data_IF_773252319145
#
_entry.id   IF_773252319145
#
_cell.length_a   1.000
_cell.length_b   1.000
_cell.length_c   1.000
_cell.angle_alpha   90.00
_cell.angle_beta   90.00
_cell.angle_gamma   90.00
#
_symmetry.space_group_name_H-M   'P 1'
#
loop_
_entity.id
_entity.type
_entity.pdbx_description
1 polymer ?
#
# COMPACT_ATOMS: atom_id res chain seq x y z
N UNK A 1 3.39 -76.27 -44.76
CA UNK A 1 3.38 -75.37 -45.53
C UNK A 1 2.03 -73.93 -44.35
N UNK A 2 2.38 -73.07 -44.41
CA UNK A 2 1.64 -71.73 -44.30
C UNK A 2 1.29 -72.00 -42.60
N UNK A 3 1.92 -70.79 -41.75
CA UNK A 3 1.57 -69.36 -41.56
C UNK A 3 0.42 -68.48 -40.83
N UNK A 4 0.66 -68.90 -39.69
CA UNK A 4 1.17 -67.49 -38.38
C UNK A 4 -0.15 -66.31 -38.28
N UNK A 5 -0.80 -66.24 -37.60
CA UNK A 5 -0.70 -65.14 -37.22
C UNK A 5 -1.50 -65.42 -35.65
N UNK A 6 -0.32 -65.04 -34.62
CA UNK A 6 -0.71 -64.68 -32.99
C UNK A 6 -0.85 -63.37 -32.72
N UNK A 7 -1.83 -62.65 -32.84
CA UNK A 7 -2.63 -61.48 -32.42
C UNK A 7 -1.64 -60.94 -30.77
N UNK A 8 -0.62 -60.23 -30.67
CA UNK A 8 0.12 -59.87 -29.23
C UNK A 8 -0.76 -58.39 -29.04
N UNK A 9 -1.35 -58.20 -27.61
CA UNK A 9 -1.92 -56.99 -27.80
C UNK A 9 -0.86 -56.52 -26.36
N UNK A 10 -0.23 -55.06 -27.08
CA UNK A 10 0.98 -54.80 -26.07
C UNK A 10 0.15 -53.77 -25.31
N UNK A 11 -0.10 -53.40 -23.94
CA UNK A 11 -0.70 -52.78 -23.53
C UNK A 11 0.57 -51.64 -23.03
N UNK A 12 0.53 -50.16 -23.66
CA UNK A 12 1.48 -49.41 -23.53
C UNK A 12 0.65 -48.44 -22.25
N UNK A 13 1.44 -49.00 -20.93
CA UNK A 13 1.23 -47.96 -19.74
C UNK A 13 1.97 -46.89 -19.87
N UNK A 14 1.34 -45.80 -19.98
CA UNK A 14 1.86 -44.66 -20.22
C UNK A 14 1.98 -44.11 -19.14
N UNK A 15 3.23 -44.23 -17.91
CA UNK A 15 3.53 -43.79 -16.86
C UNK A 15 4.06 -42.28 -16.77
N UNK A 16 2.76 -41.80 -16.61
CA UNK A 16 3.29 -40.25 -16.84
C UNK A 16 3.67 -40.01 -15.28
N UNK A 17 5.01 -39.51 -15.45
CA UNK A 17 5.70 -38.97 -14.15
C UNK A 17 4.91 -37.42 -13.84
N UNK A 18 4.43 -38.11 -13.20
CA UNK A 18 4.20 -36.23 -12.17
C UNK A 18 5.91 -35.74 -11.84
N UNK A 19 6.17 -34.82 -12.44
CA UNK A 19 7.38 -34.32 -11.52
C UNK A 19 6.83 -33.73 -10.43
N UNK A 20 6.97 -33.99 -9.18
CA UNK A 20 6.64 -33.22 -8.27
C UNK A 20 7.48 -31.81 -8.42
N UNK A 21 7.02 -30.80 -7.84
CA UNK A 21 7.73 -29.31 -8.34
C UNK A 21 8.60 -29.33 -7.22
N UNK A 22 9.54 -29.55 -7.23
CA UNK A 22 10.65 -29.56 -6.47
C UNK A 22 10.39 -28.45 -5.30
N UNK A 23 10.03 -27.93 -4.38
CA UNK A 23 10.02 -27.01 -3.68
C UNK A 23 11.12 -26.30 -3.56
N UNK A 24 11.67 -25.10 -3.68
CA UNK A 24 12.66 -24.25 -3.85
C UNK A 24 13.07 -24.09 -2.47
N UNK A 25 13.90 -24.55 -2.02
CA UNK A 25 14.44 -24.51 -0.32
C UNK A 25 14.11 -22.92 0.04
N UNK A 26 12.93 -23.09 0.97
CA UNK A 26 12.76 -21.47 2.04
C UNK A 26 14.00 -20.60 2.01
N UNK A 27 14.69 -19.61 1.64
CA UNK A 27 15.40 -19.08 2.43
C UNK A 27 15.32 -19.14 3.80
N UNK A 28 15.88 -19.45 4.74
CA UNK A 28 14.84 -18.86 6.48
C UNK A 28 15.68 -17.65 7.08
N UNK A 29 17.21 -17.27 6.34
CA UNK A 29 17.63 -15.97 7.24
C UNK A 29 16.59 -14.88 6.80
N UNK A 30 16.39 -14.48 7.91
CA UNK A 30 15.50 -12.81 7.96
C UNK A 30 16.23 -11.66 8.72
N UNK A 31 17.74 -12.03 8.63
CA UNK A 31 18.13 -10.84 9.05
C UNK A 31 19.64 -10.38 7.87
N UNK A 32 19.43 -11.17 6.77
CA UNK A 32 20.24 -10.37 5.22
C UNK A 32 19.30 -10.40 4.30
N UNK A 33 19.69 -10.05 3.36
CA UNK A 33 19.16 -9.82 2.03
C UNK A 33 20.15 -9.27 1.09
N UNK A 34 21.11 -9.41 0.22
CA UNK A 34 21.55 -9.32 -0.81
C UNK A 34 20.75 -8.50 -2.16
N UNK A 35 21.65 -6.45 -2.68
CA UNK A 35 20.95 -6.37 -3.16
C UNK A 35 22.05 -5.09 -3.14
N UNK A 36 21.77 -4.30 -4.41
CA UNK A 36 22.08 -2.91 -4.72
C UNK A 36 20.66 -2.03 -4.77
N UNK A 37 21.25 -0.49 -4.53
CA UNK A 37 20.00 0.39 -4.43
C UNK A 37 20.76 1.65 -4.78
N UNK A 38 19.63 2.17 -5.94
CA UNK A 38 20.05 3.41 -6.44
C UNK A 38 18.65 4.10 -6.86
N UNK A 39 18.55 5.44 -6.69
CA UNK A 39 17.77 6.30 -7.18
C UNK A 39 16.60 6.18 -8.19
N UNK A 40 16.06 6.20 -8.50
CA UNK A 40 14.70 6.00 -9.88
C UNK A 40 14.01 7.33 -10.08
N UNK A 41 14.87 8.13 -11.07
CA UNK A 41 14.90 9.45 -11.33
C UNK A 41 13.67 9.54 -12.38
N UNK A 42 13.51 8.65 -12.71
CA UNK A 42 12.16 8.83 -14.10
C UNK A 42 10.95 8.68 -13.79
N UNK A 43 10.49 8.22 -12.21
CA UNK A 43 9.74 8.00 -11.68
C UNK A 43 9.47 9.51 -10.65
N UNK A 44 10.36 10.00 -10.35
CA UNK A 44 10.95 11.21 -9.20
C UNK A 44 10.06 12.24 -10.39
N UNK A 45 10.94 11.97 -11.27
CA UNK A 45 10.41 12.90 -12.76
C UNK A 45 9.06 13.27 -13.14
N UNK A 46 8.26 12.04 -13.17
CA UNK A 46 6.76 11.94 -13.61
C UNK A 46 5.79 12.30 -12.59
N UNK A 47 6.09 12.45 -11.44
CA UNK A 47 5.74 13.24 -10.37
C UNK A 47 5.63 14.88 -10.26
N UNK A 48 6.62 15.36 -11.02
CA UNK A 48 7.42 16.54 -10.64
C UNK A 48 6.63 17.39 -12.12
N UNK A 49 5.61 18.04 -11.65
CA UNK A 49 4.25 18.84 -12.41
C UNK A 49 4.66 20.32 -11.84
N UNK A 50 4.12 20.68 -13.07
CA UNK A 50 3.85 22.29 -12.88
C UNK A 50 2.14 23.03 -13.03
N UNK A 51 1.51 21.91 -13.87
CA UNK A 51 -0.09 22.13 -13.88
C UNK A 51 -0.95 21.09 -13.17
N UNK A 52 -2.02 21.55 -12.50
CA UNK A 52 -3.10 20.82 -12.01
C UNK A 52 -2.63 20.09 -10.90
N UNK A 53 -2.49 18.66 -10.78
CA UNK A 53 -1.99 17.90 -9.38
C UNK A 53 -0.23 18.82 -9.67
N UNK A 54 -0.05 18.95 -8.30
CA UNK A 54 1.73 19.19 -8.46
C UNK A 54 2.44 18.35 -6.81
N UNK A 55 1.93 17.99 -5.92
CA UNK A 55 2.12 17.64 -5.28
C UNK A 55 1.31 16.43 -4.27
N UNK A 56 1.47 15.45 -3.73
CA UNK A 56 0.65 14.61 -2.42
C UNK A 56 1.39 13.67 -2.40
N UNK A 57 0.62 12.90 -0.72
CA UNK A 57 0.81 11.87 0.00
C UNK A 57 0.26 10.51 -0.23
N UNK A 58 0.47 9.86 0.55
CA UNK A 58 -0.03 8.01 0.02
C UNK A 58 0.27 7.68 -1.17
N UNK A 59 0.30 7.58 -1.86
CA UNK A 59 0.59 6.70 -2.98
C UNK A 59 0.60 5.32 -2.95
N UNK A 60 -0.46 4.55 -2.80
CA UNK A 60 -1.12 3.34 -2.64
C UNK A 60 -0.85 3.04 -4.59
N UNK A 61 -0.87 1.80 -5.01
CA UNK A 61 -0.87 1.36 -6.29
C UNK A 61 -1.89 0.00 -6.26
N UNK A 62 -2.74 0.31 -7.11
CA UNK A 62 -3.83 -0.68 -7.24
C UNK A 62 -3.87 -1.07 -8.88
N UNK A 63 -3.55 -2.37 -9.11
CA UNK A 63 -3.12 -3.09 -10.57
C UNK A 63 -4.81 -3.35 -10.19
N UNK A 64 -5.24 -3.07 -11.48
CA UNK A 64 -6.97 -3.36 -12.02
C UNK A 64 -7.37 -4.92 -12.17
N UNK A 65 -6.04 -5.78 -12.37
CA UNK A 65 -6.29 -6.97 -12.63
C UNK A 65 -6.12 -7.78 -11.08
N UNK A 66 -5.87 -7.43 -10.13
CA UNK A 66 -5.59 -7.29 -8.89
C UNK A 66 -4.21 -8.14 -8.62
N UNK A 67 -3.39 -8.46 -9.48
CA UNK A 67 -2.10 -9.14 -9.37
C UNK A 67 -0.64 -8.21 -9.27
N UNK A 68 -0.35 -8.29 -8.26
CA UNK A 68 1.02 -7.68 -8.13
C UNK A 68 2.64 -7.62 -8.69
N UNK A 69 1.97 -7.52 -9.87
CA UNK A 69 3.33 -7.55 -10.76
C UNK A 69 3.30 -6.93 -11.91
N UNK A 70 4.25 -6.44 -12.52
CA UNK A 70 4.31 -5.44 -13.64
C UNK A 70 4.03 -6.11 -14.80
N UNK A 71 3.18 -5.67 -15.29
CA UNK A 71 2.34 -6.07 -17.00
C UNK A 71 1.54 -4.60 -17.94
N UNK A 72 2.60 -3.94 -18.70
CA UNK A 72 2.42 -3.24 -19.74
C UNK A 72 0.50 -3.30 -20.35
N UNK A 73 -0.11 -4.11 -20.03
CA UNK A 73 -1.60 -4.42 -20.07
C UNK A 73 -2.52 -4.04 -19.34
N UNK A 74 -2.22 -3.70 -17.89
CA UNK A 74 -2.81 -3.32 -16.74
C UNK A 74 -2.72 -1.96 -16.62
N UNK A 75 -4.26 -1.47 -16.09
CA UNK A 75 -3.80 -0.11 -15.56
C UNK A 75 -4.08 -0.40 -13.97
N UNK A 76 -3.16 0.65 -13.72
CA UNK A 76 -2.80 1.08 -12.27
C UNK A 76 -3.53 2.07 -11.78
N UNK A 77 -4.57 2.25 -10.47
CA UNK A 77 -4.53 2.93 -9.55
C UNK A 77 -3.67 3.13 -9.02
N UNK A 78 -3.19 4.65 -8.74
CA UNK A 78 -2.67 5.59 -7.61
C UNK A 78 -3.23 6.05 -7.24
N UNK A 79 -3.49 6.19 -5.74
CA UNK A 79 -4.48 6.42 -4.92
C UNK A 79 -3.56 7.23 -3.90
N UNK A 80 -3.80 8.64 -3.91
CA UNK A 80 -3.01 9.60 -3.34
C UNK A 80 -3.89 9.96 -2.40
N UNK A 81 -3.21 10.88 -1.13
CA UNK A 81 -3.84 11.30 -0.01
C UNK A 81 -3.95 12.98 -0.12
N UNK A 82 -3.74 13.58 1.20
CA UNK A 82 -3.34 15.26 0.90
C UNK A 82 -2.78 15.09 0.00
N UNK A 83 -3.14 16.31 -1.48
CA UNK A 83 -2.81 16.44 -2.53
C UNK A 83 -3.07 18.33 -2.59
N UNK A 84 -1.41 18.34 -3.33
CA UNK A 84 -1.83 20.05 -4.12
C UNK A 84 -2.38 20.20 -5.61
N UNK A 85 -2.79 21.10 -5.32
CA UNK A 85 -3.51 21.74 -7.01
C UNK A 85 -3.26 22.47 -7.25
N UNK A 86 -2.76 23.36 -8.50
CA UNK A 86 -2.64 24.48 -9.01
C UNK A 86 -1.66 24.76 -10.01
N UNK A 87 -0.68 25.78 -10.19
CA UNK A 87 -0.24 25.58 -10.99
C UNK A 87 1.35 26.61 -10.44
N UNK A 88 2.30 25.94 -10.69
CA UNK A 88 4.03 26.64 -10.23
C UNK A 88 3.86 27.22 -11.82
N UNK A 89 4.18 28.47 -11.24
CA UNK A 89 5.22 29.62 -12.55
C UNK A 89 6.48 30.09 -11.78
N UNK A 90 7.47 29.60 -12.32
CA UNK A 90 8.60 30.72 -11.75
C UNK A 90 9.08 29.82 -10.08
N UNK A 91 8.77 28.32 -10.49
CA UNK A 91 9.31 27.64 -9.25
C UNK A 91 8.92 28.45 -7.95
N UNK A 92 7.49 28.40 -8.40
CA UNK A 92 6.39 28.96 -7.40
C UNK A 92 5.24 28.32 -6.65
N UNK A 93 4.55 27.90 -6.47
CA UNK A 93 3.16 28.12 -6.64
C UNK A 93 2.40 29.10 -6.55
N UNK A 94 1.29 28.98 -7.81
CA UNK A 94 0.62 30.32 -8.17
C UNK A 94 -0.45 30.47 -7.20
N UNK A 95 -0.50 32.00 -6.90
CA UNK A 95 -2.07 32.14 -6.22
C UNK A 95 -2.90 31.55 -5.72
N UNK A 96 -3.64 30.91 -5.44
CA UNK A 96 -5.16 30.17 -5.60
C UNK A 96 -4.83 28.69 -5.23
N UNK A 97 -3.75 28.06 -5.30
CA UNK A 97 -3.36 26.98 -5.41
C UNK A 97 -4.31 26.08 -3.61
N UNK A 98 -4.63 25.30 -3.87
CA UNK A 98 -5.49 24.49 -2.77
C UNK A 98 -5.06 23.26 -2.28
N UNK A 99 -5.32 23.16 -1.17
CA UNK A 99 -4.78 20.80 -0.91
C UNK A 99 -6.57 20.35 -0.62
N UNK A 100 -6.57 19.45 -1.25
CA UNK A 100 -7.62 18.45 -1.22
C UNK A 100 -7.47 17.18 -0.47
N UNK A 101 -8.30 16.57 0.17
CA UNK A 101 -7.86 15.60 0.91
C UNK A 101 -7.28 13.73 0.54
N UNK A 102 -7.90 13.73 -0.87
CA UNK A 102 -7.90 13.02 -1.59
C UNK A 102 -7.74 12.99 -3.15
N UNK A 103 -6.85 12.13 -4.19
CA UNK A 103 -6.80 12.48 -5.52
C UNK A 103 -6.30 10.91 -6.18
N UNK A 104 -6.67 10.58 -6.90
CA UNK A 104 -5.88 9.43 -8.10
C UNK A 104 -5.23 10.22 -9.41
N UNK A 105 -4.46 9.07 -9.63
CA UNK A 105 -3.97 9.20 -10.86
C UNK A 105 -3.94 7.63 -11.27
N UNK A 106 -4.24 7.68 -13.05
CA UNK A 106 -4.97 6.07 -13.54
C UNK A 106 -3.56 6.34 -14.70
N UNK A 107 -2.70 4.89 -14.34
CA UNK A 107 -1.53 4.50 -14.96
C UNK A 107 -1.46 3.27 -15.98
N UNK A 108 -1.70 3.85 -17.21
CA UNK A 108 -1.12 2.59 -18.16
C UNK A 108 -0.19 1.63 -18.15
N UNK A 109 -0.19 0.47 -17.80
CA UNK A 109 1.02 -0.35 -17.96
C UNK A 109 1.64 0.31 -16.22
N UNK A 110 2.98 -0.66 -16.42
CA UNK A 110 4.01 -0.28 -15.09
C UNK A 110 5.22 0.55 -15.66
N UNK A 111 5.60 1.66 -16.56
CA UNK A 111 6.79 2.35 -16.85
C UNK A 111 6.21 4.11 -16.74
N UNK A 112 6.82 4.78 -16.04
CA UNK A 112 7.15 6.24 -15.76
C UNK A 112 6.61 7.15 -17.15
N UNK A 113 6.01 6.48 -17.74
CA UNK A 113 5.58 7.39 -19.21
C UNK A 113 4.29 8.74 -19.24
N UNK A 114 5.03 9.85 -19.52
CA UNK A 114 3.93 11.08 -18.91
C UNK A 114 2.65 10.68 -19.99
N UNK A 115 2.42 10.10 -21.18
CA UNK A 115 1.44 10.29 -22.01
C UNK A 115 0.70 8.73 -21.33
N UNK A 116 0.98 8.32 -20.25
CA UNK A 116 0.78 7.15 -19.85
C UNK A 116 -0.60 7.69 -18.64
N UNK A 117 -0.01 8.56 -18.33
CA UNK A 117 -0.96 9.19 -16.57
C UNK A 117 -1.79 10.00 -16.65
N UNK A 118 -2.85 9.73 -16.15
CA UNK A 118 -4.02 10.92 -15.91
C UNK A 118 -4.16 11.11 -14.38
N UNK A 119 -3.87 12.28 -13.79
CA UNK A 119 -4.54 12.72 -12.69
C UNK A 119 -5.67 13.20 -12.58
N UNK A 120 -6.51 13.03 -11.71
CA UNK A 120 -7.80 13.05 -11.52
C UNK A 120 -8.06 13.68 -10.01
N UNK A 121 -8.87 14.39 -9.81
CA UNK A 121 -9.73 15.21 -8.60
C UNK A 121 -10.93 15.65 -9.07
N UNK A 122 -11.87 15.87 -8.12
CA UNK A 122 -13.19 16.08 -8.27
C UNK A 122 -12.74 17.72 -8.63
N UNK A 123 -14.23 18.72 -9.87
CA UNK A 123 -13.75 19.72 -10.15
C UNK A 123 -14.94 20.38 -8.98
N UNK A 124 -13.67 21.72 -8.56
CA UNK A 124 -14.72 22.15 -7.36
C UNK A 124 -15.12 23.82 -7.86
N UNK A 125 -16.71 23.71 -7.69
CA UNK A 125 -18.02 25.11 -7.57
C UNK A 125 -17.99 25.69 -6.50
N UNK A 126 -18.31 27.06 -5.91
CA UNK A 126 -16.71 27.48 -5.74
C UNK A 126 -15.73 27.80 -4.36
N UNK A 127 -16.59 26.46 -3.65
CA UNK A 127 -15.53 26.39 -2.53
C UNK A 127 -16.02 25.21 -1.68
N UNK A 128 -16.51 23.83 -2.34
CA UNK A 128 -16.57 22.87 -0.88
C UNK A 128 -15.90 21.78 -1.75
N UNK A 129 -14.50 21.58 -1.17
CA UNK A 129 -13.40 20.86 -1.68
C UNK A 129 -12.94 19.68 -2.47
N UNK A 130 -12.49 19.67 -3.66
CA UNK A 130 -12.23 19.08 -4.70
C UNK A 130 -11.82 17.31 -4.59
N UNK A 131 -11.67 16.79 -3.34
CA UNK A 131 -11.48 15.51 -2.95
C UNK A 131 -12.30 14.24 -3.30
N UNK A 132 -11.33 13.29 -4.14
CA UNK A 132 -11.79 12.45 -5.28
C UNK A 132 -13.01 11.44 -4.35
N UNK A 133 -12.47 11.48 -3.09
CA UNK A 133 -13.52 10.48 -2.53
C UNK A 133 -13.79 10.93 -1.41
N UNK A 134 -15.34 11.40 -0.69
CA UNK A 134 -15.79 12.14 0.23
C UNK A 134 -16.98 11.00 1.09
N UNK A 135 -16.55 11.12 2.70
CA UNK A 135 -16.90 10.16 3.78
C UNK A 135 -18.25 10.19 3.47
N UNK A 136 -19.13 9.45 3.05
CA UNK A 136 -20.50 9.11 3.48
C UNK A 136 -21.28 7.65 4.29
N UNK A 137 -20.18 7.55 5.20
CA UNK A 137 -20.40 5.98 5.81
C UNK A 137 -21.29 6.87 6.93
N UNK A 138 -22.00 5.82 7.67
CA UNK A 138 -23.39 5.93 8.66
C UNK A 138 -22.42 7.04 9.66
N UNK A 139 -21.03 6.67 10.16
CA UNK A 139 -20.65 7.36 11.05
C UNK A 139 -19.59 8.12 10.71
N UNK A 140 -19.60 8.74 9.43
CA UNK A 140 -19.07 9.76 9.17
C UNK A 140 -19.68 11.17 9.39
N UNK A 141 -19.01 12.10 9.82
CA UNK A 141 -19.62 13.83 10.72
C UNK A 141 -19.26 15.10 9.28
N UNK A 142 -20.09 16.27 9.25
CA UNK A 142 -19.85 16.74 8.48
C UNK A 142 -18.38 17.40 8.72
N UNK A 143 -17.17 17.68 7.44
CA UNK A 143 -16.18 17.77 7.21
C UNK A 143 -15.01 16.67 7.95
N UNK A 144 -15.53 15.82 8.07
CA UNK A 144 -14.51 14.26 7.78
C UNK A 144 -14.33 14.36 6.43
N UNK A 145 -12.72 14.12 6.34
CA UNK A 145 -12.42 13.52 5.16
C UNK A 145 -11.48 12.15 5.06
N UNK A 146 -11.11 11.81 4.05
CA UNK A 146 -10.25 10.41 3.90
C UNK A 146 -8.96 10.57 3.88
N UNK A 147 -8.01 10.21 4.80
CA UNK A 147 -6.64 9.42 3.65
C UNK A 147 -6.73 8.04 3.44
N UNK A 148 -6.25 8.14 2.17
CA UNK A 148 -6.14 6.62 1.66
C UNK A 148 -5.59 5.50 2.26
N UNK A 149 -5.84 4.25 2.37
CA UNK A 149 -4.93 3.63 2.93
C UNK A 149 -4.46 2.51 1.52
N UNK A 150 -4.12 1.56 1.27
CA UNK A 150 -3.85 0.23 0.64
C UNK A 150 -4.98 -0.11 0.18
N UNK A 151 -4.99 -0.95 -1.03
CA UNK A 151 -6.37 -1.38 -1.67
C UNK A 151 -6.21 -2.86 -2.39
N UNK A 152 -7.00 -4.05 -2.56
CA UNK A 152 -6.89 -4.91 -3.83
C UNK A 152 -7.99 -4.99 -4.35
N UNK A 153 -7.79 -5.83 -5.71
CA UNK A 153 -8.96 -6.62 -6.26
C UNK A 153 -9.73 -7.87 -5.85
N UNK A 154 -10.22 -8.16 -5.18
CA UNK A 154 -10.70 -9.20 -4.55
C UNK A 154 -11.84 -10.35 -5.73
N UNK A 155 -10.72 -11.21 -6.56
CA UNK A 155 -12.08 -12.35 -7.87
C UNK A 155 -12.62 -13.03 -6.74
N UNK A 156 -12.49 -13.07 -5.66
CA UNK A 156 -13.84 -14.27 -4.69
C UNK A 156 -14.88 -13.60 -4.88
N UNK A 157 -14.56 -12.06 -4.55
CA UNK A 157 -15.95 -11.32 -3.88
C UNK A 157 -16.53 -10.68 -5.82
N UNK A 158 -16.20 -11.32 -6.66
CA UNK A 158 -16.47 -10.68 -8.39
C UNK A 158 -16.26 -9.70 -8.65
N UNK A 159 -14.95 -9.61 -8.60
CA UNK A 159 -13.57 -9.08 -8.90
C UNK A 159 -13.98 -7.21 -8.65
N UNK A 160 -14.33 -7.47 -7.26
CA UNK A 160 -14.61 -5.87 -6.02
C UNK A 160 -12.96 -5.69 -6.03
N UNK A 161 -12.94 -4.28 -6.05
CA UNK A 161 -12.09 -3.43 -5.65
C UNK A 161 -12.18 -2.80 -4.03
N UNK A 162 -11.24 -3.48 -3.33
CA UNK A 162 -11.44 -2.18 -1.70
C UNK A 162 -10.69 -1.66 -1.64
N UNK A 163 -10.80 -0.69 -0.93
CA UNK A 163 -9.82 0.52 -0.88
C UNK A 163 -10.02 0.86 0.82
N UNK A 164 -8.60 0.67 1.61
CA UNK A 164 -9.24 0.87 2.71
C UNK A 164 -8.78 2.61 3.08
N UNK A 165 -9.75 2.72 3.69
CA UNK A 165 -9.48 4.80 4.07
C UNK A 165 -9.97 5.03 5.59
N UNK A 166 -8.83 6.06 5.91
CA UNK A 166 -8.72 6.79 7.39
C UNK A 166 -9.39 7.63 7.12
N UNK A 167 -10.89 8.04 8.16
CA UNK A 167 -11.38 8.57 8.44
C UNK A 167 -10.66 9.86 9.62
N UNK A 168 -10.60 10.72 8.84
CA UNK A 168 -9.77 12.10 9.97
C UNK A 168 -10.57 13.41 10.06
N UNK A 169 -10.11 13.50 11.20
CA UNK A 169 -10.90 14.97 11.82
C UNK A 169 -10.26 15.75 12.34
N UNK A 170 -9.75 17.06 11.63
CA UNK A 170 -9.16 18.25 12.16
C UNK A 170 -9.77 18.20 13.81
N UNK A 171 -8.40 18.98 14.46
CA UNK A 171 -8.74 19.11 16.00
C UNK A 171 -7.25 20.24 16.89
N UNK A 172 -7.86 21.41 17.31
CA UNK A 172 -7.29 21.74 17.95
C UNK A 172 -6.46 21.66 18.82
N UNK A 173 -6.41 20.50 19.45
CA UNK A 173 -5.65 20.27 20.58
C UNK A 173 -5.06 19.20 20.50
N UNK A 174 -3.87 19.25 19.00
CA UNK A 174 -3.16 17.69 19.12
C UNK A 174 -1.52 18.86 18.67
N UNK A 175 -0.64 18.30 18.89
CA UNK A 175 0.54 18.80 18.09
C UNK A 175 0.80 18.41 17.02
N UNK A 176 0.00 17.61 16.12
CA UNK A 176 -0.77 17.84 14.80
C UNK A 176 -2.48 17.98 15.25
N UNK A 177 -2.59 18.92 14.37
CA UNK A 177 -3.89 19.08 13.99
C UNK A 177 -5.18 18.78 13.58
N UNK A 178 -4.67 17.46 13.91
CA UNK A 178 -5.66 16.52 13.21
C UNK A 178 -5.79 15.15 13.96
N UNK A 179 -6.38 14.33 14.00
CA UNK A 179 -6.84 13.21 14.30
C UNK A 179 -7.62 11.88 13.49
N UNK A 180 -7.08 10.45 13.39
CA UNK A 180 -7.89 9.57 12.90
C UNK A 180 -8.74 9.13 14.08
N UNK A 181 -10.39 9.05 13.36
CA UNK A 181 -11.33 8.73 14.26
C UNK A 181 -12.16 7.62 13.81
N UNK A 182 -11.61 6.80 12.88
CA UNK A 182 -12.26 5.48 12.63
C UNK A 182 -11.67 4.84 11.24
N UNK A 183 -12.04 3.90 10.63
CA UNK A 183 -11.90 3.40 9.38
C UNK A 183 -12.83 3.06 8.26
N UNK A 184 -12.98 3.18 7.46
CA UNK A 184 -13.91 2.97 6.50
C UNK A 184 -13.47 2.03 5.18
N UNK A 185 -13.81 1.58 4.43
CA UNK A 185 -13.68 1.12 2.73
C UNK A 185 -14.84 1.56 1.70
N UNK A 186 -13.45 1.95 0.89
CA UNK A 186 -14.73 2.36 -0.48
C UNK A 186 -14.48 0.98 -1.06
N UNK A 187 -15.48 0.51 -2.06
CA UNK A 187 -15.97 -0.57 -2.56
C UNK A 187 -16.41 -0.11 -4.20
N UNK A 188 -15.56 -0.78 -4.95
CA UNK A 188 -15.73 -0.35 -6.42
C UNK A 188 -16.25 -1.27 -6.84
N UNK A 189 -17.17 -1.75 -7.64
CA UNK A 189 -17.72 -2.55 -8.44
C UNK A 189 -17.06 -2.92 -9.78
N UNK A 190 -16.75 -4.22 -10.18
CA UNK A 190 -16.17 -4.89 -11.17
C UNK A 190 -16.42 -3.94 -12.19
N UNK A 191 -15.30 -3.53 -13.15
CA UNK A 191 -15.32 -2.43 -14.22
C UNK A 191 -15.70 -1.04 -13.72
N UNK A 192 -15.83 -0.97 -12.54
CA UNK A 192 -15.84 0.62 -12.31
C UNK A 192 -15.07 1.51 -12.91
N UNK A 193 -15.53 2.64 -13.62
CA UNK A 193 -14.33 3.74 -14.22
C UNK A 193 -14.77 4.75 -13.29
N UNK A 194 -13.30 5.96 -13.55
CA UNK A 194 -13.65 7.11 -13.54
C UNK A 194 -15.32 8.08 -13.93
N UNK A 195 -15.59 8.65 -13.11
CA UNK A 195 -15.47 8.98 -11.76
C UNK A 195 -16.00 8.00 -10.58
N UNK A 196 -16.12 6.79 -10.94
CA UNK A 196 -16.53 5.79 -9.72
C UNK A 196 -17.45 6.25 -8.79
N UNK A 197 -18.95 6.74 -9.34
CA UNK A 197 -20.18 7.00 -9.48
C UNK A 197 -21.20 5.86 -8.82
N UNK A 198 -20.36 4.78 -8.92
CA UNK A 198 -20.89 3.69 -8.75
C UNK A 198 -20.60 2.75 -7.00
N UNK A 199 -19.52 3.21 -6.96
CA UNK A 199 -18.99 2.87 -5.26
C UNK A 199 -19.87 3.16 -4.35
N UNK A 200 -19.43 1.69 -3.04
CA UNK A 200 -19.85 1.48 -2.09
C UNK A 200 -19.05 2.16 -0.86
N UNK A 201 -19.63 3.18 0.23
CA UNK A 201 -18.55 2.92 1.00
C UNK A 201 -19.38 2.08 2.62
N UNK A 202 -18.23 1.48 3.96
CA UNK A 202 -18.76 0.75 4.18
C UNK A 202 -17.91 1.61 5.51
N UNK A 203 -18.37 1.80 7.03
CA UNK A 203 -17.81 2.05 7.91
C UNK A 203 -16.89 0.45 8.60
N UNK A 204 -15.43 0.53 8.48
CA UNK A 204 -14.83 -0.70 8.84
C UNK A 204 -14.18 -0.83 10.54
N UNK A 205 -14.80 -2.20 11.46
CA UNK A 205 -14.24 -1.78 12.53
C UNK A 205 -13.23 -2.59 13.06
N UNK A 206 -12.20 -2.01 12.74
CA UNK A 206 -10.67 -2.44 12.18
C UNK A 206 -10.04 -1.30 12.80
N UNK A 207 -10.69 -0.31 13.44
CA UNK A 207 -9.96 0.54 14.17
C UNK A 207 -10.09 0.50 15.93
N UNK A 208 -9.07 0.56 16.47
CA UNK A 208 -9.30 0.33 17.93
C UNK A 208 -8.60 1.38 18.97
N UNK A 209 -9.31 1.75 19.89
CA UNK A 209 -8.25 3.10 21.11
C UNK A 209 -8.05 1.83 22.03
N UNK A 210 -7.14 1.81 22.12
CA UNK A 210 -6.58 1.26 23.88
C UNK A 210 -6.58 2.12 24.55
N UNK A 211 -8.00 2.46 25.41
CA UNK A 211 -7.86 3.31 26.84
C UNK A 211 -7.43 3.30 28.05
N UNK A 212 -6.23 2.41 27.68
CA UNK A 212 -5.14 2.16 29.08
C UNK A 212 -4.71 3.44 29.49
N UNK A 213 -4.46 4.13 30.43
CA UNK A 213 -3.85 5.57 30.69
C UNK A 213 -2.31 5.75 30.58
N UNK A 214 -1.76 4.67 30.39
CA UNK A 214 -0.21 4.27 29.77
C UNK A 214 0.21 5.29 28.61
N UNK A 215 -1.09 5.71 27.64
CA UNK A 215 -0.33 6.37 26.34
C UNK A 215 -1.31 7.32 25.88
N UNK A 216 -1.15 8.25 25.67
CA UNK A 216 -2.11 9.42 25.04
C UNK A 216 -2.27 9.26 23.49
N UNK A 217 -2.17 8.42 22.66
CA UNK A 217 -1.95 7.95 21.18
C UNK A 217 -2.37 6.67 21.24
N UNK A 218 -2.55 5.86 22.05
CA UNK A 218 -2.79 4.04 21.85
C UNK A 218 -4.01 3.57 21.09
N UNK A 219 -3.95 3.91 20.00
CA UNK A 219 -5.10 3.40 18.73
C UNK A 219 -4.41 2.23 17.88
N UNK A 220 -5.00 1.31 17.31
CA UNK A 220 -4.90 0.39 16.36
C UNK A 220 -5.48 0.84 15.23
N UNK A 221 -4.93 0.90 14.11
CA UNK A 221 -5.70 0.92 12.89
C UNK A 221 -5.02 -0.24 11.88
N UNK A 222 -5.75 -1.02 10.89
CA UNK A 222 -5.77 -1.64 10.44
C UNK A 222 -5.90 -1.18 8.56
N UNK A 223 -5.23 -1.67 7.60
CA UNK A 223 -5.19 -1.01 6.07
C UNK A 223 -4.00 -0.21 5.19
N UNK A 224 -2.42 0.01 6.54
CA UNK A 224 -1.38 0.19 6.19
C UNK A 224 -0.73 -0.31 5.25
N UNK A 225 -1.41 -1.62 4.72
CA UNK A 225 -0.90 -2.62 3.83
C UNK A 225 -1.68 -3.56 4.00
N UNK A 226 -2.12 -4.17 2.41
CA UNK A 226 -2.98 -5.39 2.23
C UNK A 226 -1.82 -6.77 1.52
N UNK A 227 -2.23 -8.06 1.51
CA UNK A 227 -1.16 -8.90 0.96
C UNK A 227 -2.26 -10.10 0.97
N UNK A 228 -3.22 -9.95 -0.18
CA UNK A 228 -4.08 -11.00 -0.75
C UNK A 228 -3.49 -12.26 -0.69
N UNK A 229 -2.99 -13.14 0.09
CA UNK A 229 -2.30 -14.49 -0.38
C UNK A 229 -3.33 -15.85 -0.86
N UNK A 230 -4.06 -15.31 -2.20
CA UNK A 230 -5.14 -16.23 -3.06
C UNK A 230 -3.88 -16.76 -3.89
N UNK A 231 -4.63 -17.66 -5.03
CA UNK A 231 -4.01 -18.09 -6.12
C UNK A 231 -4.82 -17.39 -7.23
N UNK A 232 -5.84 -16.75 -7.09
CA UNK A 232 -6.23 -15.49 -8.14
C UNK A 232 -5.39 -14.28 -8.07
N UNK A 233 -4.93 -13.84 -7.19
CA UNK A 233 -4.35 -12.83 -6.87
C UNK A 233 -2.80 -13.01 -7.43
N UNK A 234 -2.43 -14.20 -8.22
CA UNK A 234 -1.60 -14.83 -8.01
C UNK A 234 0.17 -14.76 -7.12
N UNK A 235 -0.55 -14.81 -5.63
CA UNK A 235 0.30 -15.39 -4.98
C UNK A 235 1.18 -16.49 -4.76
N UNK A 236 2.50 -16.34 -4.80
CA UNK A 236 3.48 -17.69 -4.60
C UNK A 236 3.55 -18.86 -3.70
N UNK A 237 2.81 -18.71 -3.03
CA UNK A 237 2.32 -20.18 -1.63
C UNK A 237 0.68 -19.59 -0.97
N UNK A 238 -0.48 -20.00 -1.37
CA UNK A 238 -1.33 -19.04 -1.60
C UNK A 238 -1.86 -19.93 -0.55
N UNK A 239 -2.72 -19.50 0.35
CA UNK A 239 -3.64 -19.94 1.79
C UNK A 239 -4.95 -19.78 1.84
N UNK A 240 -5.40 -18.45 0.77
CA UNK A 240 -6.51 -18.16 0.80
C UNK A 240 -7.44 -17.06 1.40
N UNK A 241 -5.98 -16.52 2.73
CA UNK A 241 -6.54 -15.25 3.00
C UNK A 241 -6.13 -14.21 2.57
N UNK A 242 -6.86 -13.11 2.52
CA UNK A 242 -6.52 -11.58 3.05
C UNK A 242 -5.32 -11.69 4.06
N UNK A 243 -4.78 -10.68 3.78
CA UNK A 243 -3.25 -10.37 5.32
C UNK A 243 -3.40 -8.90 5.30
N UNK A 244 -4.12 -8.04 6.21
CA UNK A 244 -4.34 -6.71 6.48
C UNK A 244 -3.67 -6.49 7.48
N UNK A 245 -2.71 -5.41 7.58
CA UNK A 245 -1.31 -4.96 8.61
C UNK A 245 -2.01 -4.09 8.54
N UNK A 246 -1.90 -3.56 10.12
CA UNK A 246 -2.24 -2.19 10.90
C UNK A 246 -1.13 -1.65 11.87
N UNK A 247 -0.76 -0.06 11.95
CA UNK A 247 -0.04 0.27 12.81
C UNK A 247 -1.06 1.29 13.90
N UNK A 248 -0.12 0.74 14.86
CA UNK A 248 -0.08 1.24 16.00
C UNK A 248 0.94 1.32 17.63
N UNK A 249 0.42 2.19 18.68
CA UNK A 249 0.82 2.23 19.85
C UNK A 249 2.25 3.34 20.09
N UNK A 250 3.06 2.88 20.65
CA UNK A 250 3.82 4.03 21.49
C UNK A 250 5.23 3.97 20.47
N UNK A 251 5.58 3.07 20.12
CA UNK A 251 6.99 2.92 19.50
C UNK A 251 6.65 2.03 17.70
N UNK A 252 5.82 2.66 17.17
CA UNK A 252 4.89 2.36 16.13
C UNK A 252 4.78 0.79 15.62
N UNK A 253 4.04 0.09 16.00
CA UNK A 253 4.01 -1.15 16.17
C UNK A 253 2.99 -1.85 15.02
N UNK A 254 3.70 -2.99 14.83
CA UNK A 254 2.93 -3.47 13.27
C UNK A 254 1.63 -4.46 13.68
N UNK A 255 0.56 -4.85 13.56
CA UNK A 255 0.10 -5.93 13.49
C UNK A 255 -0.73 -6.71 12.87
N UNK A 256 -0.83 -7.65 12.47
CA UNK A 256 -1.54 -8.56 11.44
C UNK A 256 -3.03 -8.95 11.57
N UNK A 257 -4.00 -8.86 10.67
CA UNK A 257 -5.18 -9.19 10.89
C UNK A 257 -5.44 -10.96 9.42
N UNK A 258 -5.93 -11.40 9.44
CA UNK A 258 -6.66 -11.85 8.28
C UNK A 258 -7.97 -12.09 8.33
N UNK A 259 -8.30 -12.46 7.09
CA UNK A 259 -9.77 -13.45 6.51
C UNK A 259 -9.69 -13.91 5.32
N UNK A 260 -10.89 -15.05 5.25
CA UNK A 260 -10.76 -15.90 3.73
C UNK A 260 -11.15 -14.35 3.17
N UNK A 261 -11.27 -14.69 1.67
CA UNK A 261 -10.93 -13.87 0.40
C UNK A 261 -12.69 -14.10 0.41
N UNK A 262 -13.20 -15.16 0.45
CA UNK A 262 -14.76 -15.28 0.49
C UNK A 262 -15.53 -14.68 1.19
N UNK A 263 -14.68 -14.17 2.60
CA UNK A 263 -15.76 -13.53 4.00
C UNK A 263 -15.50 -12.27 3.84
N UNK A 264 -14.98 -11.18 3.37
CA UNK A 264 -13.93 -10.34 3.38
C UNK A 264 -14.54 -9.23 4.00
N UNK A 265 -16.41 -9.15 3.48
CA UNK A 265 -17.25 -8.27 3.78
C UNK A 265 -17.73 -8.76 5.07
N UNK A 266 -17.55 -9.67 5.62
CA UNK A 266 -18.18 -10.22 6.82
C UNK A 266 -16.91 -9.93 8.16
N UNK A 267 -16.87 -8.52 8.44
CA UNK A 267 -15.73 -8.43 9.93
C UNK A 267 -15.95 -9.56 11.40
N UNK A 268 -16.89 -9.88 10.96
CA UNK A 268 -17.12 -10.99 12.26
C UNK A 268 -16.16 -12.21 12.28
N UNK A 269 -15.67 -12.34 10.56
CA UNK A 269 -14.63 -13.46 10.51
C UNK A 269 -13.58 -13.00 10.54
N UNK A 270 -13.01 -11.76 10.73
CA UNK A 270 -11.81 -11.56 10.37
C UNK A 270 -11.01 -12.04 11.95
N UNK A 271 -9.72 -12.11 11.85
CA UNK A 271 -8.86 -12.89 13.14
C UNK A 271 -7.67 -11.78 13.40
N UNK A 272 -7.21 -11.64 14.32
CA UNK A 272 -6.12 -11.04 14.28
C UNK A 272 -5.07 -11.82 15.26
N UNK A 273 -3.89 -11.82 14.68
CA UNK A 273 -2.64 -12.51 15.14
C UNK A 273 -2.05 -12.28 16.54
N UNK A 274 -2.49 -13.05 17.75
CA UNK A 274 -1.70 -12.84 18.78
C UNK A 274 -0.16 -12.89 19.40
N UNK A 275 0.05 -13.95 18.41
CA UNK A 275 1.76 -13.98 18.37
C UNK A 275 1.54 -15.62 18.44
N UNK A 276 0.59 -16.34 18.74
CA UNK A 276 0.29 -17.79 18.35
C UNK A 276 -0.80 -18.53 17.76
N UNK A 277 -1.96 -17.71 17.54
CA UNK A 277 -3.14 -18.18 17.20
C UNK A 277 -4.03 -16.52 16.76
N UNK A 278 -5.16 -17.13 15.71
CA UNK A 278 -5.91 -16.16 15.33
C UNK A 278 -7.17 -16.06 16.01
N UNK A 279 -7.46 -14.46 16.54
CA UNK A 279 -8.60 -13.60 17.63
C UNK A 279 -9.39 -13.30 16.93
N UNK A 280 -10.15 -13.01 17.80
CA UNK A 280 -11.58 -12.20 17.60
C UNK A 280 -11.48 -11.06 17.96
N UNK A 281 -10.36 -10.55 18.74
CA UNK A 281 -10.52 -9.59 19.21
C UNK A 281 -9.29 -8.95 19.21
N UNK A 282 -9.05 -7.39 18.41
CA UNK A 282 -8.71 -6.56 17.50
C UNK A 282 -6.99 -6.23 18.49
N UNK A 283 -7.64 -5.75 19.99
CA UNK A 283 -6.94 -5.34 21.06
C UNK A 283 -5.44 -6.58 21.56
N UNK A 284 -5.73 -7.81 21.13
CA UNK A 284 -5.33 -8.92 20.99
C UNK A 284 -3.90 -9.02 20.58
N UNK A 285 -4.38 -8.36 19.37
CA UNK A 285 -3.44 -8.41 18.17
C UNK A 285 -1.85 -8.13 18.94
N UNK A 286 -0.81 -8.62 18.33
CA UNK A 286 0.49 -9.26 19.25
C UNK A 286 1.30 -8.10 17.64
N UNK A 287 2.18 -7.37 18.33
CA UNK A 287 3.60 -6.99 17.84
C UNK A 287 4.11 -8.12 16.54
N UNK A 288 4.45 -7.90 15.54
CA UNK A 288 5.09 -8.62 14.46
C UNK A 288 6.44 -7.68 14.24
N UNK A 289 6.77 -6.31 14.21
CA UNK A 289 7.13 -5.38 13.80
C UNK A 289 7.39 -4.54 14.52
N UNK A 290 7.98 -3.60 14.92
CA UNK A 290 7.96 -2.00 14.89
C UNK A 290 8.64 -1.24 14.74
N UNK A 291 8.79 0.55 14.93
CA UNK A 291 9.09 1.22 14.22
C UNK A 291 9.15 1.38 12.97
N UNK A 292 7.79 1.24 11.95
CA UNK A 292 7.29 1.14 10.93
C UNK A 292 6.55 2.64 10.99
N UNK A 293 6.16 3.30 9.85
CA UNK A 293 5.59 4.33 9.26
C UNK A 293 4.04 3.74 9.35
N UNK A 294 3.34 5.07 8.92
CA UNK A 294 1.54 4.84 8.97
C UNK A 294 1.29 3.46 7.81
N UNK A 295 1.97 4.06 6.84
CA UNK A 295 1.86 3.39 5.47
C UNK A 295 3.43 2.82 5.16
N UNK A 296 3.27 0.96 5.03
CA UNK A 296 4.10 0.69 4.38
C UNK A 296 3.46 -0.88 3.17
N UNK A 297 4.42 -1.83 3.40
CA UNK A 297 3.68 -2.64 2.13
C UNK A 297 4.43 -4.08 2.75
N UNK A 298 4.29 -5.10 2.51
CA UNK A 298 4.55 -6.71 2.41
C UNK A 298 4.40 -7.03 1.36
N UNK A 299 5.37 -7.40 0.74
CA UNK A 299 6.03 -8.43 -0.47
C UNK A 299 6.31 -9.99 -0.62
N UNK A 300 5.80 -10.77 -1.33
CA UNK A 300 7.04 -12.01 -1.50
C UNK A 300 7.66 -11.83 -2.62
N UNK A 301 8.91 -12.23 -1.85
CA UNK A 301 10.50 -12.30 -2.61
C UNK A 301 10.63 -13.66 -2.90
N UNK A 302 11.39 -13.88 -4.25
CA UNK A 302 11.37 -14.60 -4.69
C UNK A 302 11.90 -16.24 -4.57
N UNK A 303 12.35 -16.05 -3.19
CA UNK A 303 13.46 -16.95 -2.15
C UNK A 303 12.38 -17.59 -1.14
N UNK A 304 11.29 -17.09 -1.48
CA UNK A 304 9.80 -17.36 -0.50
C UNK A 304 9.74 -16.85 0.95
N UNK A 305 10.86 -15.72 1.17
CA UNK A 305 10.28 -14.54 1.94
C UNK A 305 9.63 -13.29 1.90
N UNK A 306 9.01 -12.55 2.76
CA UNK A 306 8.51 -11.50 2.65
C UNK A 306 9.00 -10.59 2.98
N UNK A 307 9.50 -9.91 2.12
CA UNK A 307 9.47 -8.57 2.43
C UNK A 307 9.14 -7.20 3.48
N UNK A 308 8.71 -6.56 4.01
CA UNK A 308 8.39 -5.58 4.66
C UNK A 308 8.97 -4.17 4.45
N UNK A 309 8.51 -3.64 3.84
CA UNK A 309 9.05 -2.12 3.34
C UNK A 309 8.35 -0.64 4.31
N UNK A 310 9.03 -0.01 5.00
CA UNK A 310 8.83 1.09 5.87
C UNK A 310 9.70 2.10 5.89
N UNK A 311 9.21 3.58 6.53
CA UNK A 311 10.23 4.29 6.63
C UNK A 311 10.57 4.26 7.90
N UNK A 312 11.28 4.05 8.77
CA UNK A 312 11.93 3.66 10.12
C UNK A 312 11.24 5.22 11.08
N UNK A 313 11.27 4.62 11.77
CA UNK A 313 10.96 5.69 13.20
C UNK A 313 9.74 6.13 13.17
N UNK A 314 8.65 5.69 12.24
CA UNK A 314 7.63 6.75 11.44
C UNK A 314 7.88 7.76 10.60
N UNK A 315 8.64 8.48 11.02
CA UNK A 315 9.43 10.08 10.39
C UNK A 315 10.86 9.76 10.22
N UNK A 316 11.79 8.74 10.33
CA UNK A 316 13.21 8.80 10.30
C UNK A 316 13.62 8.49 8.49
N UNK A 317 15.19 9.12 8.82
CA UNK A 317 15.94 9.48 7.68
C UNK A 317 15.95 8.38 6.73
N UNK A 318 15.84 6.91 7.08
CA UNK A 318 15.66 5.91 6.81
C UNK A 318 15.26 5.12 6.45
N UNK A 319 15.12 4.66 4.51
CA UNK A 319 13.99 3.45 3.94
C UNK A 319 14.39 2.46 5.11
N UNK A 320 13.78 1.39 5.65
CA UNK A 320 13.80 0.30 6.32
C UNK A 320 13.01 -0.63 5.57
N UNK A 321 13.58 -2.24 5.78
CA UNK A 321 13.22 -3.22 5.15
C UNK A 321 13.41 -4.59 6.30
N UNK A 322 12.41 -5.18 6.63
CA UNK A 322 12.42 -6.84 7.44
C UNK A 322 11.98 -7.70 6.57
N UNK A 323 12.34 -8.74 7.06
CA UNK A 323 11.71 -9.95 6.34
C UNK A 323 11.66 -10.69 7.67
N UNK A 324 10.72 -11.65 6.79
CA UNK A 324 9.59 -12.86 7.15
C UNK A 324 9.53 -14.13 6.67
N UNK A 325 9.71 -15.56 7.11
CA UNK A 325 9.41 -16.18 6.67
C UNK A 325 7.88 -16.49 6.15
N UNK A 326 7.04 -16.34 7.23
CA UNK A 326 5.70 -16.20 6.62
C UNK A 326 5.10 -14.23 6.70
N UNK A 327 3.78 -14.39 6.49
CA UNK A 327 3.51 -13.24 6.34
C UNK A 327 3.16 -12.36 7.01
N UNK A 328 2.71 -13.38 8.69
CA UNK A 328 2.66 -12.92 9.88
C UNK A 328 3.37 -12.43 10.69
N UNK A 329 4.80 -12.86 10.32
CA UNK A 329 5.73 -12.36 11.03
C UNK A 329 6.42 -13.95 12.27
N UNK A 330 7.24 -13.99 13.02
CA UNK A 330 8.07 -12.54 13.09
C UNK A 330 8.35 -11.71 12.22
N UNK A 331 9.17 -10.55 12.11
CA UNK A 331 9.97 -10.34 11.15
C UNK A 331 11.27 -9.74 11.57
N UNK A 332 12.31 -10.05 11.10
CA UNK A 332 13.40 -9.76 11.80
C UNK A 332 14.31 -8.61 11.81
N UNK A 333 15.23 -8.24 12.33
CA UNK A 333 16.09 -6.90 12.43
C UNK A 333 15.42 -5.80 11.34
N UNK A 334 15.87 -4.61 11.23
CA UNK A 334 15.83 -3.44 9.99
C UNK A 334 17.14 -3.28 9.63
N UNK A 335 16.98 -3.96 8.18
CA UNK A 335 17.93 -3.83 7.41
C UNK A 335 17.79 -2.24 6.90
N UNK A 336 18.73 -1.25 6.62
CA UNK A 336 18.76 -0.14 6.01
C UNK A 336 19.06 -0.03 4.38
N UNK A 337 17.85 0.41 4.04
CA UNK A 337 17.87 0.19 2.66
C UNK A 337 19.30 1.34 1.90
N UNK A 338 17.85 2.56 2.37
CA UNK A 338 18.40 4.17 1.54
C UNK A 338 17.90 5.31 2.89
N UNK A 339 18.84 6.17 2.62
CA UNK A 339 19.19 7.19 3.36
C UNK A 339 18.52 8.27 2.86
N UNK A 340 17.85 8.76 2.93
CA UNK A 340 17.27 10.01 2.56
C UNK A 340 18.20 11.43 2.66
N UNK A 341 17.83 12.30 1.59
CA UNK A 341 18.70 13.46 2.21
C UNK A 341 17.86 14.64 2.13
N UNK A 342 16.75 14.84 1.84
CA UNK A 342 15.75 15.50 1.70
C UNK A 342 15.50 16.79 2.85
N UNK A 343 15.80 16.28 4.25
CA UNK A 343 16.01 16.67 5.50
C UNK A 343 17.76 17.97 5.58
N UNK A 344 18.38 17.81 4.78
CA UNK A 344 19.43 18.70 4.16
C UNK A 344 18.62 20.00 3.07
N UNK A 345 17.85 19.44 3.26
CA UNK A 345 17.28 21.11 2.09
C UNK A 345 16.36 22.06 2.97
N UNK A 346 16.03 21.69 4.10
CA UNK A 346 15.26 22.47 4.93
C UNK A 346 15.08 21.85 6.27
N UNK A 347 15.48 22.18 7.58
CA UNK A 347 14.85 22.22 9.07
C UNK A 347 14.21 21.48 9.13
N UNK A 348 13.02 21.70 8.38
CA UNK A 348 11.23 21.78 8.46
C UNK A 348 10.93 20.45 7.73
N UNK A 349 11.90 19.83 7.07
CA UNK A 349 11.59 18.89 6.16
C UNK A 349 11.24 17.47 6.37
N UNK A 350 10.37 17.05 6.48
CA UNK A 350 10.46 15.60 6.84
C UNK A 350 10.41 14.25 6.32
N UNK A 351 10.96 13.31 6.03
CA UNK A 351 10.71 12.07 5.03
C UNK A 351 9.14 10.99 5.54
N UNK A 352 8.70 10.54 5.32
CA UNK A 352 8.04 9.21 5.64
C UNK A 352 7.14 8.36 4.79
N UNK A 353 6.10 7.51 5.53
CA UNK A 353 5.54 6.36 4.96
C UNK A 353 5.79 5.94 3.72
N UNK A 354 7.65 5.24 3.36
CA UNK A 354 8.22 4.11 2.69
C UNK A 354 7.02 2.83 2.35
N UNK A 355 7.27 3.18 1.07
CA UNK A 355 6.64 1.14 0.38
C UNK A 355 6.82 1.10 -0.97
N UNK A 356 6.68 -0.29 -1.41
CA UNK A 356 7.07 -0.88 -2.10
C UNK A 356 6.23 -0.80 -3.29
N UNK A 357 6.44 -0.77 -4.44
CA UNK A 357 5.20 -0.89 -5.72
C UNK A 357 5.50 -2.11 -6.64
N UNK A 358 4.88 -3.32 -6.17
CA UNK A 358 4.95 -4.52 -6.83
C UNK A 358 4.89 -4.64 -8.24
N UNK A 359 3.47 -3.98 -8.47
CA UNK A 359 2.79 -3.82 -9.46
C UNK A 359 3.54 -2.49 -10.49
N UNK A 360 4.57 -1.89 -10.09
CA UNK A 360 5.44 -0.99 -10.87
C UNK A 360 6.70 -1.55 -11.17
N UNK A 361 6.72 -2.79 -10.17
CA UNK A 361 8.57 -3.03 -10.07
C UNK A 361 8.68 -4.31 -11.29
N UNK A 362 10.02 -3.47 -12.10
CA UNK A 362 10.29 -4.61 -13.65
C UNK A 362 10.71 -6.25 -12.31
N UNK A 363 11.02 -7.04 -12.73
CA UNK A 363 11.23 -8.42 -12.58
C UNK A 363 12.67 -8.71 -12.07
N UNK A 364 12.71 -8.77 -10.94
CA UNK A 364 14.38 -8.82 -10.04
C UNK A 364 14.50 -7.99 -9.30
N UNK A 365 13.72 -6.21 -9.61
CA UNK A 365 13.43 -5.28 -8.47
C UNK A 365 12.57 -4.72 -7.33
N UNK A 366 12.60 -3.51 -6.36
CA UNK A 366 11.38 -3.43 -5.69
C UNK A 366 11.77 -1.95 -6.47
N UNK A 367 10.26 -1.33 -7.07
CA UNK A 367 10.50 -0.37 -6.84
C UNK A 367 9.88 0.52 -6.03
N UNK A 368 10.59 1.16 -4.67
CA UNK A 368 10.13 1.77 -3.84
C UNK A 368 9.69 3.41 -3.61
N UNK A 369 8.60 4.01 -2.79
CA UNK A 369 8.58 5.26 -2.74
C UNK A 369 8.87 5.61 -1.43
N UNK A 370 8.88 6.98 -1.08
CA UNK A 370 8.74 7.53 0.33
C UNK A 370 8.44 9.28 0.04
N UNK A 371 7.53 9.59 1.14
CA UNK A 371 6.95 10.98 0.74
C UNK A 371 8.20 11.92 1.30
N UNK A 372 8.25 12.93 1.18
CA UNK A 372 8.88 14.53 1.77
C UNK A 372 7.67 15.28 1.85
N UNK A 373 7.45 15.68 3.39
CA UNK A 373 6.87 16.83 3.72
C UNK A 373 7.32 17.32 4.90
N UNK A 374 6.61 18.50 5.53
CA UNK A 374 7.20 19.70 6.54
C UNK A 374 6.57 19.33 8.00
N UNK A 375 6.97 19.92 8.83
CA UNK A 375 6.61 21.04 9.92
C UNK A 375 6.04 21.97 10.02
N UNK A 376 6.55 22.90 8.76
CA UNK A 376 6.02 24.45 8.61
C UNK A 376 5.30 24.62 7.01
N UNK A 377 4.81 23.95 6.53
CA UNK A 377 4.35 23.35 5.32
C UNK A 377 3.83 24.71 4.78
N UNK A 378 2.95 25.18 4.98
CA UNK A 378 2.04 26.35 4.39
C UNK A 378 3.14 27.65 3.99
N UNK A 379 4.30 27.94 4.78
CA UNK A 379 5.65 28.34 4.62
C UNK A 379 6.37 27.79 3.62
N UNK A 380 6.86 26.57 3.96
CA UNK A 380 7.76 25.90 2.60
C UNK A 380 7.48 25.37 1.14
N UNK A 381 5.85 25.17 0.83
CA UNK A 381 5.41 25.08 -0.14
C UNK A 381 5.49 26.20 -0.81
N UNK A 382 5.38 27.57 -0.43
CA UNK A 382 5.82 29.05 -1.09
C UNK A 382 6.64 29.09 -1.50
N UNK A 383 8.29 28.44 -0.88
CA UNK A 383 9.38 28.87 -1.39
C UNK A 383 10.06 27.64 -1.76
N UNK A 384 9.59 26.65 -1.92
CA UNK A 384 10.38 24.86 -2.49
C UNK A 384 9.05 24.55 -3.16
N UNK A 385 9.10 25.05 -4.66
CA UNK A 385 7.97 24.34 -5.60
C UNK A 385 7.96 22.98 -5.50
N UNK A 386 7.65 22.63 -5.47
CA UNK A 386 6.83 20.79 -5.45
C UNK A 386 8.04 19.68 -5.08
N UNK A 387 8.02 20.23 -3.21
CA UNK A 387 8.69 19.49 -2.43
C UNK A 387 8.03 18.67 -1.71
N UNK A 388 7.07 18.73 -1.76
CA UNK A 388 5.89 18.07 -1.31
C UNK A 388 5.56 16.98 -2.12
N UNK A 389 6.03 15.59 -2.93
CA UNK A 389 6.28 14.92 -3.77
C UNK A 389 6.89 13.97 -3.03
N UNK A 390 6.50 12.55 -3.83
CA UNK A 390 7.14 11.51 -3.48
C UNK A 390 8.77 11.42 -4.19
N UNK A 391 9.77 10.78 -3.59
CA UNK A 391 10.94 9.88 -4.12
C UNK A 391 10.97 8.38 -4.26
N UNK A 392 11.58 8.15 -5.52
CA UNK A 392 11.82 7.01 -5.54
C UNK A 392 13.12 6.31 -5.55
N UNK A 393 13.28 5.22 -5.34
CA UNK A 393 14.60 4.19 -5.03
C UNK A 393 13.96 2.98 -5.82
N UNK A 394 15.19 2.52 -6.81
CA UNK A 394 15.16 1.57 -6.83
C UNK A 394 15.70 -0.40 -6.52
N UNK A 395 15.55 -0.95 -5.75
CA UNK A 395 16.27 -1.86 -5.25
C UNK A 395 16.50 -3.12 -5.68
N UNK A 396 17.85 -3.51 -6.20
CA UNK A 396 17.80 -4.84 -7.40
C UNK A 396 18.53 -6.14 -6.53
N UNK A 397 17.93 -7.33 -6.17
CA UNK A 397 17.76 -8.31 -5.10
C UNK A 397 18.93 -8.87 -6.57
N UNK A 398 19.98 -9.54 -5.67
CA UNK A 398 21.33 -10.34 -6.33
C UNK A 398 21.17 -11.66 -5.55
#
# INVERSE_FOLDING_TARGET
MKNKLGIFAAVLVALSSCKTAQKVPVNTDINNLKFTVEEAPEWTKLLNRQHGWFGADGIFVLPANGVDKADSNVENTILFSDTMIGDIINDRPKEGFIMVHNSIALLKGYEPKEENVQFKWKATKPRKEGSYFIPQTPNALPNDYYWLGDGFVNHDMGDKTYIFSYRIRDTADNAFLFQQVGNAMIILPKGSKDPYTDQKQVDAPIYAVDNTAKYPNNYISFGSAVFPNTKSAGAPDPDGYVYVYGVGGDVKKVMVARVKSTAFEDFSQWRYWDGANWQTDILKAATIADRASNELSVTPLPDGRYAMVFQTDGIGSAVGMRLSTTPYGPFGPIIKIWECTEQKESKNFIVYNAKAHPSLSKPGEMLISYNVGSFDFWNDVKNHSNFYRPRFIRVKLQ
#
